data_IF_451211321254
#
_entry.id   IF_451211321254
#
_cell.length_a   1.000
_cell.length_b   1.000
_cell.length_c   1.000
_cell.angle_alpha   90.00
_cell.angle_beta   90.00
_cell.angle_gamma   90.00
#
_symmetry.space_group_name_H-M   'P 1'
#
loop_
_entity.id
_entity.type
_entity.pdbx_description
1 polymer ?
#
# COMPACT_ATOMS: atom_id res chain seq x y z
N UNK A 1 -5.99 -6.28 19.10
CA UNK A 1 -6.22 -5.52 17.73
C UNK A 1 -7.33 -6.40 16.16
N UNK A 2 -6.85 -7.28 15.74
CA UNK A 2 -8.02 -7.52 15.03
C UNK A 2 -9.56 -7.96 15.27
N UNK A 3 -9.74 -8.58 16.72
CA UNK A 3 -10.98 -8.75 17.26
C UNK A 3 -11.56 -7.24 17.78
N UNK A 4 -11.03 -6.51 18.32
CA UNK A 4 -11.91 -4.62 18.84
C UNK A 4 -11.87 -4.38 16.83
N UNK A 5 -11.36 -4.53 15.86
CA UNK A 5 -11.37 -4.19 14.43
C UNK A 5 -12.83 -4.85 14.08
N UNK A 6 -12.88 -6.02 14.11
CA UNK A 6 -13.86 -6.97 14.09
C UNK A 6 -15.41 -7.37 14.49
N UNK A 7 -15.20 -6.04 15.86
CA UNK A 7 -16.37 -5.96 16.46
C UNK A 7 -16.62 -4.38 16.24
N UNK A 8 -15.62 -3.67 15.70
CA UNK A 8 -16.57 -1.92 15.38
C UNK A 8 -17.88 -2.33 14.46
N UNK A 9 -18.37 -1.24 14.86
CA UNK A 9 -19.88 -1.59 13.95
C UNK A 9 -19.73 -0.24 12.31
N UNK A 10 -18.93 0.69 12.72
CA UNK A 10 -18.05 1.21 11.92
C UNK A 10 -16.95 1.00 11.55
N UNK A 11 -16.36 0.97 9.95
CA UNK A 11 -15.00 0.86 9.83
C UNK A 11 -14.73 1.83 8.69
N UNK A 12 -14.39 3.08 9.18
CA UNK A 12 -13.93 4.23 8.51
C UNK A 12 -12.71 3.98 7.58
N UNK A 13 -12.00 4.36 6.98
CA UNK A 13 -11.03 4.78 6.38
C UNK A 13 -9.65 4.94 7.10
N UNK A 14 -9.98 5.88 8.57
CA UNK A 14 -8.84 5.49 9.31
C UNK A 14 -8.76 4.60 10.44
N UNK A 15 -9.64 4.13 10.81
CA UNK A 15 -9.50 2.22 11.22
C UNK A 15 -8.52 1.48 10.54
N UNK A 16 -9.12 0.85 9.02
CA UNK A 16 -8.65 0.10 8.21
C UNK A 16 -6.99 0.67 7.94
N UNK A 17 -6.67 1.77 7.89
CA UNK A 17 -5.47 2.43 7.90
C UNK A 17 -4.52 1.99 8.99
N UNK A 18 -4.89 2.25 9.80
CA UNK A 18 -4.39 1.88 11.15
C UNK A 18 -4.09 0.34 11.54
N UNK A 19 -5.21 -0.54 10.88
CA UNK A 19 -4.85 -2.07 11.61
C UNK A 19 -3.80 -2.47 10.53
N UNK A 20 -3.99 -2.24 9.30
CA UNK A 20 -2.94 -2.43 8.21
C UNK A 20 -1.42 -2.12 8.47
N UNK A 21 -1.51 -0.30 8.76
CA UNK A 21 0.00 -0.07 9.18
C UNK A 21 0.66 -0.86 10.75
N UNK A 22 -0.53 -1.31 11.51
CA UNK A 22 -0.09 -2.70 12.52
C UNK A 22 0.36 -3.47 11.59
N UNK A 23 -0.30 -4.63 11.33
CA UNK A 23 0.35 -5.45 10.52
C UNK A 23 1.51 -5.21 9.60
N UNK A 24 1.92 -4.41 8.80
CA UNK A 24 3.15 -3.87 8.20
C UNK A 24 4.32 -3.80 9.37
N UNK A 25 3.79 -2.79 10.06
CA UNK A 25 5.17 -2.76 10.97
C UNK A 25 5.51 -4.03 11.78
N UNK A 26 4.99 -5.27 12.26
CA UNK A 26 4.77 -7.25 12.36
C UNK A 26 5.18 -7.35 11.43
N UNK A 27 5.87 -7.24 10.43
CA UNK A 27 6.06 -7.77 8.59
C UNK A 27 5.20 -8.94 8.37
N UNK A 28 4.19 -8.54 8.85
CA UNK A 28 2.40 -9.18 9.03
C UNK A 28 1.67 -8.72 7.64
N UNK A 29 3.17 -8.73 5.99
CA UNK A 29 2.13 -8.48 4.87
C UNK A 29 1.41 -9.17 4.56
N UNK A 30 1.42 -10.31 4.27
CA UNK A 30 -0.04 -11.08 3.56
C UNK A 30 -1.34 -10.53 4.27
N UNK A 31 -1.31 -10.39 5.55
CA UNK A 31 -2.65 -10.36 6.22
C UNK A 31 -2.86 -8.65 6.31
N UNK A 32 -1.90 -7.60 5.89
CA UNK A 32 -2.44 -6.42 5.37
C UNK A 32 -2.85 -6.11 3.86
N UNK A 33 -2.45 -7.28 3.54
CA UNK A 33 -2.83 -7.03 1.70
C UNK A 33 -4.17 -8.00 1.55
N UNK A 34 -4.55 -8.76 2.70
CA UNK A 34 -6.19 -9.85 2.87
C UNK A 34 -6.48 -8.52 3.33
N UNK A 35 -6.42 -7.77 4.61
CA UNK A 35 -7.36 -6.76 4.93
C UNK A 35 -7.65 -5.54 3.82
N UNK A 36 -6.53 -4.99 2.89
CA UNK A 36 -6.48 -3.83 1.76
C UNK A 36 -7.48 -4.79 0.94
N UNK A 37 -7.54 -5.73 0.39
CA UNK A 37 -8.33 -6.63 -0.04
C UNK A 37 -10.00 -6.32 0.37
N UNK A 38 -10.01 -6.97 1.56
CA UNK A 38 -11.36 -6.70 1.94
C UNK A 38 -12.13 -5.02 1.73
N UNK A 39 -11.02 -3.98 2.38
CA UNK A 39 -11.85 -2.80 2.35
C UNK A 39 -11.83 -2.33 0.92
N UNK A 40 -11.42 -2.76 -0.14
CA UNK A 40 -11.69 -2.94 -1.49
C UNK A 40 -13.56 -3.57 -1.70
N UNK A 41 -13.37 -4.70 -1.65
CA UNK A 41 -14.77 -5.15 -1.45
C UNK A 41 -15.50 -4.60 -0.79
N UNK A 42 -15.42 -3.88 0.60
CA UNK A 42 -16.42 -3.36 1.07
C UNK A 42 -16.47 -2.22 0.71
N UNK A 43 -15.90 -1.62 -0.36
CA UNK A 43 -15.79 -0.44 -1.03
C UNK A 43 -15.93 0.95 -0.36
N UNK A 44 -14.81 0.50 0.48
CA UNK A 44 -13.90 1.46 1.41
C UNK A 44 -12.63 2.03 0.79
N UNK A 45 -12.65 3.09 0.49
CA UNK A 45 -11.67 3.91 -0.38
C UNK A 45 -10.13 3.89 0.45
N UNK A 46 -9.10 3.45 -0.47
CA UNK A 46 -7.82 3.38 1.00
C UNK A 46 -7.47 4.71 0.48
N UNK A 47 -6.63 5.56 1.73
CA UNK A 47 -6.51 7.25 1.33
C UNK A 47 -4.48 6.29 1.33
N UNK A 48 -4.24 7.69 1.17
CA UNK A 48 -2.50 7.80 0.80
C UNK A 48 -1.79 6.84 1.75
N UNK A 49 -2.25 6.75 2.75
CA UNK A 49 -1.16 6.12 4.36
C UNK A 49 -1.37 5.07 4.20
N UNK A 50 -2.35 4.33 3.79
CA UNK A 50 -2.78 2.69 3.30
C UNK A 50 -1.65 2.26 2.46
N UNK A 51 -1.66 3.14 1.00
CA UNK A 51 -0.79 2.56 0.22
C UNK A 51 0.21 2.51 0.17
N UNK A 52 1.32 3.46 1.08
CA UNK A 52 2.50 3.82 1.31
C UNK A 52 2.79 2.94 2.08
N UNK A 53 1.66 2.53 3.47
CA UNK A 53 2.50 1.33 4.19
C UNK A 53 2.56 0.32 3.71
N UNK A 54 1.64 -0.17 2.68
CA UNK A 54 1.24 -1.74 2.03
C UNK A 54 2.73 -1.63 1.19
N UNK A 55 2.82 -0.52 0.41
CA UNK A 55 4.15 -0.51 -0.59
C UNK A 55 5.79 -0.48 0.42
N UNK A 56 5.60 0.07 1.23
CA UNK A 56 6.63 -0.03 2.41
C UNK A 56 6.76 -1.74 2.66
N UNK A 57 5.63 -2.60 2.92
CA UNK A 57 5.66 -3.98 3.58
C UNK A 57 6.49 -4.67 2.26
N UNK A 58 5.37 -4.36 1.11
CA UNK A 58 6.12 -5.18 -0.02
C UNK A 58 7.72 -5.05 -0.27
N UNK A 59 8.25 -3.75 0.17
CA UNK A 59 9.59 -3.51 -0.32
C UNK A 59 10.66 -3.81 0.94
N UNK A 60 10.43 -4.33 2.26
CA UNK A 60 10.75 -4.90 3.46
C UNK A 60 10.66 -6.78 2.58
N UNK A 61 9.19 -7.11 1.82
CA UNK A 61 9.57 -8.15 1.86
C UNK A 61 10.51 -9.18 -0.10
N UNK A 62 10.40 -8.42 -0.49
CA UNK A 62 10.73 -8.26 -1.86
C UNK A 62 9.67 -8.53 -2.50
N UNK A 63 8.51 -8.40 -2.27
CA UNK A 63 7.30 -8.60 -2.62
C UNK A 63 6.43 -7.78 -3.74
N UNK A 64 7.26 -8.21 -5.04
CA UNK A 64 7.30 -7.30 -6.30
C UNK A 64 6.00 -7.63 -6.58
N UNK A 65 5.41 -8.53 -6.93
CA UNK A 65 4.26 -9.01 -7.45
C UNK A 65 2.66 -8.06 -6.55
N UNK A 66 2.86 -8.39 -5.40
CA UNK A 66 2.02 -7.24 -4.35
C UNK A 66 2.12 -6.04 -4.45
N UNK A 67 3.55 -5.28 -4.61
CA UNK A 67 3.74 -4.33 -4.86
C UNK A 67 2.94 -3.82 -6.45
N UNK A 68 3.33 -4.71 -7.51
CA UNK A 68 2.60 -4.39 -8.71
C UNK A 68 0.98 -4.02 -8.54
N UNK A 69 0.58 -4.93 -8.07
CA UNK A 69 -0.85 -4.77 -7.97
C UNK A 69 -1.47 -3.72 -7.17
N UNK A 70 -0.60 -3.45 -5.95
CA UNK A 70 -0.92 -1.71 -5.01
C UNK A 70 -0.48 -0.54 -5.98
N UNK A 71 0.39 -0.61 -7.35
CA UNK A 71 0.49 0.41 -7.73
C UNK A 71 -0.54 0.40 -9.15
N UNK A 72 -0.52 -0.81 -9.74
CA UNK A 72 -2.33 -0.88 -10.99
C UNK A 72 -3.32 -0.02 -9.60
N UNK A 73 -3.52 -0.74 -8.80
CA UNK A 73 -5.13 0.33 -7.78
C UNK A 73 -4.75 1.86 -7.95
N UNK A 74 -3.55 2.46 -7.75
CA UNK A 74 -3.18 3.40 -7.05
C UNK A 74 -3.77 3.95 -9.03
N UNK A 75 -3.27 3.40 -10.08
CA UNK A 75 -3.58 4.31 -11.82
C UNK A 75 -5.25 3.79 -11.86
N UNK A 76 -5.39 3.04 -11.63
CA UNK A 76 -6.91 2.81 -12.02
C UNK A 76 -7.96 3.39 -11.32
N UNK A 77 -7.48 3.80 -9.85
CA UNK A 77 -8.46 4.87 -9.12
C UNK A 77 -8.07 6.58 -9.37
N UNK A 78 -6.64 6.56 -10.42
CA UNK A 78 -6.68 7.66 -10.54
C UNK A 78 -5.77 8.70 -9.33
N UNK A 79 -5.01 7.90 -8.48
CA UNK A 79 -4.56 8.60 -7.30
C UNK A 79 -3.54 9.16 -7.79
N UNK A 80 -3.42 10.65 -7.29
CA UNK A 80 -2.18 11.52 -7.34
C UNK A 80 -0.49 10.65 -6.64
N UNK A 81 0.00 10.59 -7.80
CA UNK A 81 1.33 10.08 -7.29
C UNK A 81 2.27 11.59 -7.14
N UNK A 82 2.12 11.57 -5.45
CA UNK A 82 2.81 12.73 -5.08
C UNK A 82 4.07 12.32 -5.12
N UNK A 83 4.69 13.45 -4.01
CA UNK A 83 6.52 13.20 -3.73
C UNK A 83 6.53 12.07 -2.72
N UNK A 84 5.16 11.67 -1.89
CA UNK A 84 4.91 10.98 -0.40
C UNK A 84 5.01 9.47 -1.22
N UNK A 85 3.70 9.40 -1.99
CA UNK A 85 3.20 7.89 -2.77
C UNK A 85 4.36 7.40 -3.65
N UNK A 86 5.03 8.65 -4.35
CA UNK A 86 6.15 8.16 -5.18
C UNK A 86 7.68 7.62 -4.86
N UNK A 87 7.80 8.38 -3.76
CA UNK A 87 9.30 7.92 -2.94
C UNK A 87 8.77 6.31 -2.34
N UNK A 88 7.33 5.90 -1.92
CA UNK A 88 7.21 4.76 -1.42
C UNK A 88 7.28 3.86 -3.07
N UNK A 89 6.73 4.26 -4.36
CA UNK A 89 7.15 3.21 -5.09
C UNK A 89 8.36 2.57 -5.54
N UNK A 90 9.11 3.93 -6.08
CA UNK A 90 10.88 4.17 -5.89
C UNK A 90 11.34 3.29 -5.20
N UNK A 91 11.18 3.22 -3.91
CA UNK A 91 11.47 2.39 -2.83
C UNK A 91 11.28 0.87 -2.83
N UNK A 92 9.72 0.63 -3.05
CA UNK A 92 9.51 -0.59 -3.65
C UNK A 92 9.66 -1.42 -4.69
N UNK A 93 9.82 -1.03 -5.82
CA UNK A 93 10.52 -1.29 -6.92
C UNK A 93 12.04 -1.37 -6.95
N UNK A 94 12.25 -0.44 -6.47
CA UNK A 94 14.21 -0.69 -6.06
C UNK A 94 14.59 -1.88 -5.47
N UNK A 95 13.91 -2.17 -4.19
CA UNK A 95 14.32 -3.33 -3.43
C UNK A 95 13.90 -4.44 -3.83
N UNK A 96 12.63 -4.60 -4.47
CA UNK A 96 12.50 -5.46 -5.37
C UNK A 96 12.95 -5.65 -6.44
N UNK A 97 13.86 -5.18 -6.51
CA UNK A 97 14.90 -5.71 -8.05
C UNK A 97 14.50 -5.02 -9.27
N UNK A 98 13.48 -4.81 -9.09
CA UNK A 98 12.82 -4.08 -10.63
C UNK A 98 13.63 -2.51 -10.62
N UNK A 99 14.64 -1.93 -10.75
CA UNK A 99 15.25 -0.67 -10.91
C UNK A 99 14.95 -0.43 -11.78
N UNK A 100 14.40 -0.49 -13.17
CA UNK A 100 14.26 0.18 -14.72
C UNK A 100 12.43 1.22 -13.86
N UNK A 101 11.68 -0.09 -13.56
CA UNK A 101 10.55 0.93 -13.16
C UNK A 101 10.80 2.04 -12.21
N UNK A 102 11.52 1.46 -11.31
CA UNK A 102 11.70 2.70 -10.41
C UNK A 102 12.66 3.49 -11.09
N UNK A 103 13.77 3.81 -11.74
CA UNK A 103 13.76 5.04 -12.45
C UNK A 103 12.97 5.88 -13.28
N UNK A 104 12.40 5.42 -13.75
CA UNK A 104 10.93 5.81 -14.90
C UNK A 104 10.17 6.70 -14.07
N UNK A 105 9.32 6.16 -12.67
CA UNK A 105 8.55 6.96 -11.37
C UNK A 105 9.41 7.48 -11.45
N UNK A 106 10.91 7.84 -10.47
CA UNK A 106 11.77 8.88 -10.73
C UNK A 106 11.96 9.81 -11.34
N UNK A 107 11.70 9.69 -12.72
CA UNK A 107 12.16 10.46 -13.08
C UNK A 107 11.36 11.48 -13.96
N UNK A 108 9.48 11.06 -13.72
CA UNK A 108 8.25 11.66 -13.77
C UNK A 108 8.14 12.47 -12.62
N UNK A 109 8.68 11.87 -11.74
CA UNK A 109 8.27 12.92 -10.39
C UNK A 109 9.12 14.26 -10.29
N UNK A 110 10.76 14.15 -10.98
CA UNK A 110 11.33 15.50 -11.28
C UNK A 110 11.08 16.58 -12.35
N UNK A 111 9.97 16.55 -12.91
CA UNK A 111 8.96 17.15 -13.89
C UNK A 111 8.08 17.87 -13.54
#
# INVERSE_FOLDING_TARGET
ARELFERSPVRDTVLWTAIINGYVQFNRVDEALALFREMQIKRVKPDKFTLVALLTGCAQLGALEQGKWIHGYIDENRITIDAVVGTALIDMYAKCGSIEKSLEIFSVLKE
#
